data_IF_848104497685
#
_entry.id   IF_848104497685
#
_cell.length_a   1.000
_cell.length_b   1.000
_cell.length_c   1.000
_cell.angle_alpha   90.00
_cell.angle_beta   90.00
_cell.angle_gamma   90.00
#
_symmetry.space_group_name_H-M   'P 1'
#
loop_
_entity.id
_entity.type
_entity.pdbx_description
1 polymer ?
#
# COMPACT_ATOMS: atom_id res chain seq x y z
N UNK A 1 12.51 -9.36 11.69
CA UNK A 1 11.33 -9.18 10.60
C UNK A 1 11.64 -8.05 9.26
N UNK A 2 11.49 -8.78 8.27
CA UNK A 2 11.90 -8.22 7.37
C UNK A 2 10.28 -7.30 6.84
N UNK A 3 10.49 -6.18 6.89
CA UNK A 3 9.36 -5.62 6.21
C UNK A 3 10.08 -4.81 5.49
N UNK A 4 8.58 -4.89 4.17
CA UNK A 4 8.53 -3.91 3.01
C UNK A 4 7.37 -2.37 3.14
N UNK A 5 7.65 -1.17 2.81
CA UNK A 5 7.10 -0.47 2.58
C UNK A 5 6.71 -0.24 1.10
N UNK A 6 5.31 -0.52 1.05
CA UNK A 6 4.84 0.00 -0.31
C UNK A 6 4.38 1.41 -0.32
N UNK A 7 5.39 2.02 -1.18
CA UNK A 7 4.77 3.84 -1.29
C UNK A 7 4.45 4.20 -2.35
N UNK A 8 2.68 4.62 -1.62
CA UNK A 8 1.45 4.72 -2.80
C UNK A 8 1.90 6.49 -3.17
N UNK A 9 1.75 7.12 -4.23
CA UNK A 9 1.40 8.63 -4.17
C UNK A 9 0.51 8.30 -4.84
N UNK A 10 -0.57 9.98 -3.98
CA UNK A 10 -2.37 9.69 -3.73
C UNK A 10 -1.92 11.10 -4.44
N UNK A 11 -3.37 11.73 -4.99
CA UNK A 11 -3.25 12.87 -4.98
C UNK A 11 -4.05 13.86 -4.76
N UNK A 12 -5.22 13.41 -3.98
CA UNK A 12 -6.20 13.34 -2.95
C UNK A 12 -6.44 13.15 -1.63
N UNK A 13 -6.43 13.70 -0.44
CA UNK A 13 -6.60 13.24 1.01
C UNK A 13 -7.74 12.16 1.29
N UNK A 14 -8.42 12.12 0.55
CA UNK A 14 -9.79 11.18 0.20
C UNK A 14 -9.27 9.53 -0.21
N UNK A 15 -8.59 9.72 -1.46
CA UNK A 15 -7.70 8.59 -1.65
C UNK A 15 -6.75 7.89 -1.14
N UNK A 16 -6.58 9.06 -0.23
CA UNK A 16 -5.38 7.97 0.98
C UNK A 16 -6.40 7.43 2.10
N UNK A 17 -7.48 8.06 2.15
CA UNK A 17 -8.34 6.89 3.45
C UNK A 17 -8.99 5.64 2.46
N UNK A 18 -9.28 5.60 1.26
CA UNK A 18 -9.79 4.79 0.60
C UNK A 18 -8.69 3.63 0.51
N UNK A 19 -7.78 3.88 -0.04
CA UNK A 19 -6.28 3.33 -0.77
C UNK A 19 -5.88 2.29 1.43
N UNK A 20 -6.38 3.59 2.39
CA UNK A 20 -5.77 2.98 3.45
C UNK A 20 -6.62 1.70 3.66
N UNK A 21 -7.99 1.95 3.50
CA UNK A 21 -8.92 1.11 3.95
C UNK A 21 -9.26 0.13 2.92
N UNK A 22 -8.84 0.02 2.09
CA UNK A 22 -8.37 -1.18 0.62
C UNK A 22 -7.13 -1.51 1.22
N UNK A 23 -6.57 -1.06 1.78
CA UNK A 23 -4.82 -1.94 2.02
C UNK A 23 -5.25 -2.68 3.70
N UNK A 24 -5.82 -2.32 4.08
CA UNK A 24 -6.35 -2.66 5.90
C UNK A 24 -6.87 -3.82 5.26
N UNK A 25 -7.63 -4.60 4.48
CA UNK A 25 -7.92 -6.16 3.91
C UNK A 25 -7.08 -6.74 3.65
N UNK A 26 -5.67 -6.42 3.13
CA UNK A 26 -4.17 -7.21 3.19
C UNK A 26 -3.69 -7.26 4.72
N UNK A 27 -2.53 -7.75 4.83
CA UNK A 27 -1.94 -8.08 5.81
C UNK A 27 -0.64 -7.52 6.11
N UNK A 28 -1.27 -5.70 5.81
CA UNK A 28 -0.52 -5.06 6.34
C UNK A 28 -0.54 -4.63 7.56
N UNK A 29 0.32 -3.72 8.45
CA UNK A 29 0.40 -3.79 9.78
C UNK A 29 0.39 -2.97 10.41
N UNK A 30 1.04 -1.43 9.25
CA UNK A 30 0.69 -0.04 9.37
C UNK A 30 0.86 0.28 8.41
N UNK A 31 0.43 1.52 8.19
CA UNK A 31 -0.06 3.01 7.44
C UNK A 31 0.66 3.97 7.55
N UNK A 32 1.57 5.06 7.04
CA UNK A 32 1.77 6.29 7.27
C UNK A 32 1.62 7.59 5.65
N UNK A 33 1.10 8.12 6.42
CA UNK A 33 0.69 9.18 5.28
C UNK A 33 1.68 10.69 5.38
N UNK A 34 2.75 10.44 4.17
CA UNK A 34 3.98 11.78 4.04
C UNK A 34 4.07 12.45 2.64
N UNK A 35 3.66 13.69 2.86
CA UNK A 35 3.49 14.37 1.71
C UNK A 35 3.35 14.11 0.56
N UNK A 36 2.00 13.29 0.65
CA UNK A 36 1.03 13.16 -0.55
C UNK A 36 1.33 11.19 -0.99
N UNK A 37 1.72 10.76 -0.43
CA UNK A 37 2.40 9.40 -0.43
C UNK A 37 2.03 8.41 0.68
N UNK A 38 1.19 7.70 0.63
CA UNK A 38 1.15 6.28 1.95
C UNK A 38 1.79 5.70 1.70
N UNK A 39 2.87 5.20 2.97
CA UNK A 39 3.14 4.08 2.65
C UNK A 39 3.02 2.80 3.73
N UNK A 40 2.41 2.40 3.00
CA UNK A 40 2.22 0.97 3.81
C UNK A 40 3.28 -0.07 4.02
N UNK A 41 3.23 -1.00 5.62
CA UNK A 41 4.09 -1.63 6.05
C UNK A 41 3.71 -3.01 5.66
N UNK A 42 4.41 -3.73 5.60
CA UNK A 42 3.54 -5.30 5.21
C UNK A 42 5.16 -6.36 5.81
N UNK A 43 4.87 -7.14 6.14
CA UNK A 43 6.00 -8.44 6.15
C UNK A 43 6.26 -9.32 5.08
N UNK A 44 7.35 -8.95 4.52
CA UNK A 44 7.87 -9.73 2.86
C UNK A 44 7.19 -11.15 2.66
N UNK A 45 7.15 -11.77 4.08
CA UNK A 45 6.58 -13.16 3.79
C UNK A 45 4.90 -13.35 3.69
N UNK A 46 4.75 -12.44 3.60
CA UNK A 46 2.53 -11.95 3.45
C UNK A 46 3.02 -11.14 2.02
N UNK A 47 3.68 -10.31 2.03
CA UNK A 47 3.69 -10.11 0.76
C UNK A 47 4.07 -10.86 -0.60
N UNK A 48 4.97 -11.59 -0.14
CA UNK A 48 4.99 -12.31 -1.36
C UNK A 48 3.59 -13.32 -2.11
N UNK A 49 2.81 -13.32 -0.97
CA UNK A 49 1.27 -14.38 -1.31
C UNK A 49 0.42 -13.72 -1.80
N UNK A 50 0.40 -11.99 -0.98
CA UNK A 50 -0.84 -11.11 -2.26
C UNK A 50 -0.04 -10.14 -2.84
N UNK A 51 0.90 -10.06 -3.55
CA UNK A 51 1.45 -9.17 -4.35
C UNK A 51 1.51 -8.57 -5.53
N UNK A 52 0.53 -10.04 -6.13
CA UNK A 52 -0.27 -10.17 -7.10
C UNK A 52 -1.19 -9.14 -7.00
N UNK A 53 -2.51 -9.49 -5.90
CA UNK A 53 -3.53 -8.71 -5.51
C UNK A 53 -2.98 -7.26 -5.14
N UNK A 54 -1.97 -7.18 -4.25
CA UNK A 54 -1.67 -5.37 -4.41
C UNK A 54 -1.29 -4.85 -5.40
N UNK A 55 -0.50 -5.26 -6.37
CA UNK A 55 0.38 -5.21 -7.48
C UNK A 55 -0.91 -4.62 -8.28
N UNK A 56 -1.99 -5.45 -8.79
CA UNK A 56 -2.99 -5.40 -9.38
C UNK A 56 -4.00 -4.06 -8.54
N UNK A 57 -4.06 -3.98 -7.61
CA UNK A 57 -4.42 -2.71 -7.19
C UNK A 57 -3.98 -1.58 -7.27
N UNK A 58 -2.73 -1.34 -6.65
CA UNK A 58 -1.76 0.02 -7.22
C UNK A 58 -1.92 0.63 -8.55
N UNK A 59 -2.02 -0.94 -9.79
CA UNK A 59 -1.70 -0.30 -11.12
C UNK A 59 -3.10 0.09 -11.45
N UNK A 60 -4.42 -0.02 -10.67
CA UNK A 60 -5.79 0.41 -10.80
C UNK A 60 -5.61 1.95 -10.28
N UNK A 61 -5.08 2.45 -9.51
CA UNK A 61 -4.76 3.65 -8.87
C UNK A 61 -3.50 4.41 -9.58
N UNK A 62 -2.92 3.41 -11.04
CA UNK A 62 -2.30 4.63 -11.92
C UNK A 62 -0.50 4.42 -10.76
N UNK A 63 -0.72 3.99 -9.41
CA UNK A 63 0.63 4.21 -8.65
C UNK A 63 1.75 2.88 -8.73
N UNK A 64 2.66 2.81 -9.16
CA UNK A 64 4.00 2.38 -9.50
C UNK A 64 4.32 1.82 -7.78
N UNK A 65 4.33 0.97 -7.05
CA UNK A 65 4.92 0.79 -5.77
C UNK A 65 5.98 0.38 -6.21
N UNK A 66 6.90 1.50 -5.84
CA UNK A 66 8.49 1.43 -5.89
C UNK A 66 9.65 0.64 -4.76
#
# INVERSE_FOLDING_TARGET
>A
MNYIALNIAFSEDEQAEILTAELADYPFESFETEDGTLKAYIPQERLADCKAGVDALLARYGVQGR
#
